data_IF_678545238349
#
_entry.id   IF_678545238349
#
_cell.length_a   1.000
_cell.length_b   1.000
_cell.length_c   1.000
_cell.angle_alpha   90.00
_cell.angle_beta   90.00
_cell.angle_gamma   90.00
#
_symmetry.space_group_name_H-M   'P 1'
#
loop_
_entity.id
_entity.type
_entity.pdbx_description
1 polymer ?
#
# COMPACT_ATOMS: atom_id res chain seq x y z
N UNK A 1 3.37 1.18 -2.20
CA UNK A 1 2.59 1.71 -1.13
C UNK A 1 1.51 0.84 -0.21
N UNK A 2 1.47 0.78 0.65
CA UNK A 2 1.00 0.47 1.63
C UNK A 2 0.16 1.16 2.74
N UNK A 3 -0.70 2.38 2.21
CA UNK A 3 -1.06 3.80 3.21
C UNK A 3 -1.61 3.10 4.51
N UNK A 4 -1.11 4.27 5.64
CA UNK A 4 -1.97 3.97 6.77
C UNK A 4 -3.58 4.78 7.21
N UNK A 5 -4.25 3.41 6.49
CA UNK A 5 -5.69 4.27 6.32
C UNK A 5 -6.09 4.28 7.46
N UNK A 6 -6.76 5.78 7.80
CA UNK A 6 -7.58 5.99 8.99
C UNK A 6 -8.92 5.51 8.61
N UNK A 7 -9.24 4.67 9.42
CA UNK A 7 -10.97 3.99 9.40
C UNK A 7 -11.96 5.19 9.99
N UNK A 8 -12.52 5.18 9.44
CA UNK A 8 -14.29 6.49 9.90
C UNK A 8 -14.44 5.40 11.01
N UNK A 9 -14.74 4.10 11.05
CA UNK A 9 -15.72 3.40 12.74
C UNK A 9 -14.71 3.94 13.85
N UNK A 10 -15.51 4.50 14.41
CA UNK A 10 -14.60 4.62 15.63
C UNK A 10 -14.67 3.87 16.71
N UNK A 11 -14.12 3.59 17.51
CA UNK A 11 -14.24 2.02 18.50
C UNK A 11 -14.36 0.82 17.83
N UNK A 12 -13.64 0.54 16.81
CA UNK A 12 -13.63 -1.56 17.04
C UNK A 12 -12.46 -1.79 17.48
N UNK A 13 -12.55 -2.73 18.56
CA UNK A 13 -11.43 -3.72 18.82
C UNK A 13 -10.44 -4.13 18.19
N UNK A 14 -8.96 -3.47 17.37
CA UNK A 14 -8.19 -4.22 16.44
C UNK A 14 -8.35 -2.99 15.41
N UNK A 15 -8.69 -1.85 15.82
CA UNK A 15 -8.61 -0.23 14.60
C UNK A 15 -7.01 -0.33 14.45
N UNK A 16 -7.18 0.70 13.18
CA UNK A 16 -5.38 0.16 12.96
C UNK A 16 -4.75 1.97 14.30
N UNK A 17 -5.57 2.29 14.48
CA UNK A 17 -5.26 3.93 15.18
C UNK A 17 -4.77 3.27 16.59
N UNK A 18 -4.90 2.35 17.00
CA UNK A 18 -4.39 1.51 18.32
C UNK A 18 -2.98 1.44 18.15
N UNK A 19 -2.45 1.01 16.90
CA UNK A 19 -0.97 0.11 16.39
C UNK A 19 -0.22 1.01 15.91
N UNK A 20 -0.34 2.36 15.32
CA UNK A 20 0.44 3.37 14.89
C UNK A 20 -0.36 4.03 14.34
N UNK A 21 0.27 5.60 13.74
CA UNK A 21 0.05 7.08 13.19
C UNK A 21 -0.99 6.58 11.77
N UNK A 22 -1.91 6.90 11.94
CA UNK A 22 -2.80 6.46 10.81
C UNK A 22 -2.99 8.45 9.76
N UNK A 23 -3.20 8.22 8.65
CA UNK A 23 -3.48 9.35 8.14
C UNK A 23 -4.73 9.55 7.64
N UNK A 24 -5.26 10.69 7.79
CA UNK A 24 -6.18 10.88 6.80
C UNK A 24 -6.46 10.63 5.22
N UNK A 25 -7.55 10.43 4.24
CA UNK A 25 -7.37 10.74 2.83
C UNK A 25 -6.50 12.01 2.36
N UNK A 26 -6.93 13.20 2.78
CA UNK A 26 -6.40 14.46 2.16
C UNK A 26 -5.01 14.47 2.68
N UNK A 27 -4.38 14.33 3.77
CA UNK A 27 -3.24 14.11 4.44
C UNK A 27 -2.19 13.11 3.00
N UNK A 28 -2.84 12.00 2.75
CA UNK A 28 -2.28 11.49 1.77
C UNK A 28 -2.40 11.90 0.85
N UNK A 29 -3.11 11.90 -0.26
CA UNK A 29 -3.36 12.92 -1.18
C UNK A 29 -2.45 14.13 -1.52
N UNK A 30 -2.42 14.95 0.01
CA UNK A 30 -0.84 15.99 -0.35
C UNK A 30 0.29 15.63 -0.45
N UNK A 31 0.77 14.24 -0.63
CA UNK A 31 1.85 13.96 -0.36
C UNK A 31 2.37 13.63 -1.98
N UNK A 32 3.65 14.81 -2.09
CA UNK A 32 4.30 14.96 -3.68
C UNK A 32 4.30 13.60 -4.23
N UNK A 33 3.96 12.53 -4.52
CA UNK A 33 4.25 11.52 -4.63
C UNK A 33 4.68 11.07 -6.53
N UNK A 34 3.82 12.39 -7.00
CA UNK A 34 3.69 12.46 -8.55
C UNK A 34 4.99 12.99 -8.83
N UNK A 35 5.96 13.88 -7.68
CA UNK A 35 7.70 13.84 -8.21
C UNK A 35 8.34 13.00 -7.80
N UNK A 36 8.21 11.75 -7.47
CA UNK A 36 8.73 10.61 -7.28
C UNK A 36 8.79 9.89 -8.60
N UNK A 37 7.54 9.70 -8.92
CA UNK A 37 6.99 8.93 -10.15
C UNK A 37 7.85 9.25 -11.39
N UNK A 38 8.71 8.45 -12.33
CA UNK A 38 9.11 8.65 -13.77
C UNK A 38 7.87 8.77 -14.45
N UNK A 39 8.44 8.86 -15.79
CA UNK A 39 7.62 9.50 -16.99
C UNK A 39 6.51 8.05 -17.00
N UNK A 40 7.26 6.84 -17.23
CA UNK A 40 6.54 5.85 -17.21
C UNK A 40 6.72 5.14 -16.21
N UNK A 41 5.38 4.66 -15.47
CA UNK A 41 6.25 4.22 -13.72
C UNK A 41 4.33 2.97 -13.48
N UNK A 42 4.72 2.19 -12.57
CA UNK A 42 3.87 1.62 -12.52
C UNK A 42 3.60 1.66 -10.88
N UNK A 43 2.71 1.68 -10.13
CA UNK A 43 1.82 1.84 -8.63
C UNK A 43 1.19 0.68 -7.96
N UNK A 44 1.74 -0.23 -6.95
CA UNK A 44 1.20 -0.86 -6.13
C UNK A 44 0.60 -0.45 -5.09
N UNK A 45 -0.88 -0.66 -4.93
CA UNK A 45 -0.99 -0.12 -3.93
C UNK A 45 -1.91 -0.97 -3.04
N UNK A 46 -1.88 -1.24 -1.74
CA UNK A 46 -2.21 -2.02 -0.62
C UNK A 46 -3.52 -1.36 -0.04
N UNK A 47 -4.80 -2.35 -0.30
CA UNK A 47 -6.16 -1.85 0.14
C UNK A 47 -6.80 -2.29 1.00
N UNK A 48 -7.80 -2.26 2.02
CA UNK A 48 -8.94 -3.87 1.65
C UNK A 48 -9.95 -2.74 1.33
N UNK A 49 -11.09 -3.88 1.35
CA UNK A 49 -12.02 -3.62 0.05
C UNK A 49 -12.67 -2.30 0.77
N UNK A 50 -12.82 -2.21 2.50
CA UNK A 50 -13.78 -1.10 2.19
C UNK A 50 -12.91 0.11 2.12
N UNK A 51 -11.58 0.29 1.77
CA UNK A 51 -11.31 1.38 1.38
C UNK A 51 -10.80 1.43 -0.04
N UNK A 52 -11.24 0.69 -0.79
CA UNK A 52 -11.29 1.11 -1.87
C UNK A 52 -11.90 1.67 -2.92
N UNK A 53 -12.80 3.21 -2.28
CA UNK A 53 -12.99 3.69 -3.06
C UNK A 53 -11.89 4.86 -2.74
N UNK A 54 -11.57 4.79 -1.70
CA UNK A 54 -10.41 5.90 -1.32
C UNK A 54 -9.22 5.62 -1.94
N UNK A 55 -8.62 4.18 -1.95
CA UNK A 55 -7.73 3.41 -2.64
C UNK A 55 -7.24 4.37 -3.91
N UNK A 56 -8.95 4.78 -5.01
CA UNK A 56 -9.36 4.95 -6.17
C UNK A 56 -8.92 6.88 -6.26
N UNK A 57 -9.56 7.04 -5.28
CA UNK A 57 -9.21 8.33 -5.09
C UNK A 57 -7.73 8.87 -5.10
N UNK A 58 -6.95 8.49 -4.04
CA UNK A 58 -5.75 8.88 -4.14
C UNK A 58 -4.75 7.92 -4.90
N UNK A 59 -4.98 6.98 -5.59
CA UNK A 59 -4.07 6.79 -7.05
C UNK A 59 -4.35 7.88 -7.92
N UNK A 60 -5.74 8.52 -8.05
CA UNK A 60 -5.71 9.82 -9.19
C UNK A 60 -5.06 10.74 -8.42
N UNK A 61 -5.07 11.07 -7.21
CA UNK A 61 -4.11 12.44 -6.27
C UNK A 61 -2.81 12.05 -6.89
N UNK A 62 -2.60 11.04 -6.35
CA UNK A 62 -0.89 10.90 -6.70
C UNK A 62 -0.80 10.43 -8.15
N UNK A 63 -1.91 11.05 -9.54
CA UNK A 63 -1.16 11.22 -11.13
C UNK A 63 -1.08 9.73 -11.81
N UNK A 64 -1.42 8.91 -11.21
CA UNK A 64 -1.88 7.49 -11.74
C UNK A 64 -3.12 6.93 -12.10
N UNK A 65 -3.21 6.42 -13.05
CA UNK A 65 -4.25 6.13 -13.58
C UNK A 65 -4.57 4.40 -13.67
N UNK A 66 -5.27 3.81 -12.27
CA UNK A 66 -6.10 2.45 -11.72
C UNK A 66 -5.93 1.77 -13.54
N UNK A 67 -5.68 0.45 -12.91
CA UNK A 67 -5.68 -0.42 -14.38
C UNK A 67 -6.46 -1.69 -14.18
N UNK A 68 -6.07 -2.40 -12.70
CA UNK A 68 -6.50 -3.71 -12.44
C UNK A 68 -6.30 -3.98 -10.58
N UNK A 69 -6.58 -5.13 -10.18
CA UNK A 69 -5.97 -5.81 -9.07
C UNK A 69 -4.90 -6.36 -9.35
N UNK A 70 -3.70 -5.98 -9.07
CA UNK A 70 -2.27 -6.97 -9.28
C UNK A 70 -2.50 -7.76 -8.54
N UNK A 71 -2.36 -8.10 -7.02
CA UNK A 71 -2.64 -8.97 -6.09
C UNK A 71 -3.75 -9.26 -5.38
N UNK A 72 -4.18 -10.36 -4.52
CA UNK A 72 -5.12 -10.92 -3.99
C UNK A 72 -4.35 -11.68 -2.90
N UNK A 73 -4.26 -10.80 -1.69
CA UNK A 73 -3.51 -12.19 -0.08
C UNK A 73 -4.65 -12.51 0.06
N UNK A 74 -4.53 -14.05 -0.16
CA UNK A 74 -5.69 -14.68 0.60
C UNK A 74 -4.91 -15.48 2.08
N UNK A 75 -5.14 -15.13 3.27
CA UNK A 75 -4.44 -14.98 4.79
C UNK A 75 -4.83 -16.43 5.43
N UNK A 76 -3.84 -16.85 5.68
CA UNK A 76 -3.61 -18.08 6.44
C UNK A 76 -3.59 -17.89 8.42
N UNK A 77 -3.96 -18.26 9.02
CA UNK A 77 -3.60 -18.56 10.25
C UNK A 77 -2.10 -19.25 10.46
N UNK A 78 -1.56 -18.48 11.81
CA UNK A 78 -0.36 -18.77 11.60
C UNK A 78 0.23 -19.88 12.13
N UNK A 79 -0.07 -20.07 12.52
CA UNK A 79 -0.11 -21.81 13.33
C UNK A 79 -1.01 -23.04 13.01
N UNK A 80 -1.99 -22.97 12.14
CA UNK A 80 -2.94 -23.95 11.22
C UNK A 80 -2.87 -23.49 9.54
N UNK A 81 -2.91 -24.74 9.17
CA UNK A 81 -3.31 -25.00 7.82
C UNK A 81 -4.82 -24.47 7.80
N UNK A 82 -5.40 -23.02 8.22
CA UNK A 82 -6.52 -22.86 8.17
C UNK A 82 -6.47 -21.30 7.69
N UNK A 83 -7.94 -20.76 6.83
CA UNK A 83 -7.90 -19.60 6.29
C UNK A 83 -8.15 -19.05 8.29
N UNK A 84 -7.52 -17.30 7.58
CA UNK A 84 -7.38 -16.61 9.00
C UNK A 84 -9.16 -16.03 8.76
N UNK A 85 -9.65 -15.96 10.07
CA UNK A 85 -10.60 -15.52 9.97
C UNK A 85 -11.31 -13.67 10.56
N UNK A 86 -11.02 -12.74 10.05
CA UNK A 86 -10.93 -11.41 9.98
C UNK A 86 -12.22 -11.20 10.43
N UNK A 87 -12.57 -9.84 11.25
CA UNK A 87 -13.16 -9.23 11.52
C UNK A 87 -13.94 -8.32 10.31
N UNK A 88 -14.99 -8.40 10.07
CA UNK A 88 -15.67 -7.93 9.20
C UNK A 88 -17.48 -7.75 9.52
N UNK A 89 -17.95 -6.52 9.05
CA UNK A 89 -18.86 -6.32 9.34
C UNK A 89 -20.52 -7.19 8.79
N UNK A 90 -20.33 -7.45 7.66
CA UNK A 90 -20.99 -8.54 6.53
C UNK A 90 -20.35 -10.32 6.05
N UNK A 91 -19.20 -10.19 5.49
CA UNK A 91 -18.47 -11.34 6.14
C UNK A 91 -17.38 -11.30 6.39
N UNK A 92 -16.20 -12.66 6.74
CA UNK A 92 -15.54 -12.35 7.79
C UNK A 92 -14.24 -11.92 6.37
N UNK A 93 -13.56 -10.90 6.55
CA UNK A 93 -12.76 -10.51 5.68
C UNK A 93 -11.33 -11.03 6.21
N UNK A 94 -10.51 -11.83 5.08
CA UNK A 94 -9.70 -12.67 4.88
C UNK A 94 -8.72 -13.00 3.64
N UNK A 95 -9.05 -11.46 3.16
CA UNK A 95 -8.05 -11.47 1.98
C UNK A 95 -7.81 -9.88 2.36
N UNK A 96 -6.98 -9.34 1.40
CA UNK A 96 -6.40 -8.11 0.97
C UNK A 96 -6.25 -7.80 -0.35
N UNK A 97 -6.24 -7.10 -1.28
CA UNK A 97 -5.66 -6.46 -2.33
C UNK A 97 -4.84 -5.63 -2.40
N UNK A 98 -3.82 -6.21 -3.45
CA UNK A 98 -3.06 -5.00 -3.76
C UNK A 98 -3.42 -4.29 -5.60
N UNK A 99 -3.42 -3.22 -6.15
CA UNK A 99 -4.25 -2.35 -7.04
C UNK A 99 -2.79 -1.93 -7.76
N UNK A 100 -3.19 -2.41 -8.98
CA UNK A 100 -2.37 -1.69 -9.63
C UNK A 100 -2.89 -0.25 -10.95
N UNK A 101 -1.64 0.35 -10.74
CA UNK A 101 -1.99 1.69 -11.44
C UNK A 101 -0.47 1.89 -12.40
N UNK A 102 -1.05 2.91 -13.60
CA UNK A 102 0.40 3.53 -14.67
C UNK A 102 0.25 4.45 -14.72
N UNK A 103 1.08 5.51 -14.45
CA UNK A 103 1.60 6.99 -15.18
C UNK A 103 2.27 7.00 -16.48
N UNK A 104 1.86 7.35 -17.59
CA UNK A 104 2.53 6.78 -18.53
C UNK A 104 2.36 5.18 -19.43
N UNK A 105 3.09 4.76 -20.28
CA UNK A 105 3.30 3.61 -20.70
C UNK A 105 4.44 2.66 -20.44
N UNK A 106 3.94 2.19 -18.74
CA UNK A 106 5.55 1.47 -18.48
C UNK A 106 5.06 -0.07 -19.12
N UNK A 107 6.42 -0.54 -19.41
CA UNK A 107 6.25 -2.11 -20.35
C UNK A 107 6.24 -3.16 -19.06
N UNK A 108 5.31 -4.23 -18.85
CA UNK A 108 6.06 -5.40 -17.75
C UNK A 108 6.92 -6.27 -18.91
N UNK A 109 7.89 -6.89 -17.81
CA UNK A 109 8.25 -8.04 -18.56
C UNK A 109 8.34 -9.36 -18.35
N UNK A 110 7.76 -9.63 -17.12
CA UNK A 110 7.17 -11.25 -16.47
C UNK A 110 5.48 -11.15 -17.18
N UNK A 111 5.25 -12.10 -17.63
CA UNK A 111 4.08 -12.54 -18.48
C UNK A 111 3.44 -13.37 -17.75
N UNK A 112 4.00 -14.54 -16.66
CA UNK A 112 3.20 -15.45 -16.26
C UNK A 112 3.17 -15.33 -14.65
N UNK A 113 3.05 -14.68 -14.25
CA UNK A 113 2.94 -13.81 -12.53
C UNK A 113 1.67 -14.00 -11.89
N UNK A 114 1.32 -15.04 -11.25
CA UNK A 114 -0.05 -15.77 -10.61
C UNK A 114 -0.32 -14.13 -9.75
N UNK A 115 -1.39 -14.22 -9.75
CA UNK A 115 -2.56 -12.47 -9.14
C UNK A 115 -2.53 -13.08 -7.43
N UNK A 116 -2.90 -14.64 -7.56
CA UNK A 116 -2.60 -14.72 -5.91
C UNK A 116 -1.26 -15.00 -5.21
N UNK A 117 -1.50 -14.53 -3.74
CA UNK A 117 -0.33 -14.72 -2.83
C UNK A 117 -1.33 -15.26 -1.76
N UNK A 118 -0.97 -16.53 -1.56
CA UNK A 118 -1.65 -17.25 -0.07
C UNK A 118 -0.89 -17.73 1.09
N UNK A 119 -0.75 -16.65 1.71
CA UNK A 119 0.52 -16.81 3.09
C UNK A 119 0.20 -16.26 4.11
N UNK A 120 0.76 -16.86 5.14
CA UNK A 120 -0.37 -16.67 6.97
C UNK A 120 0.46 -15.14 7.18
N UNK A 121 -0.73 -14.57 7.93
CA UNK A 121 -0.24 -13.39 8.65
C UNK A 121 0.55 -13.47 9.42
N UNK A 122 1.62 -12.00 9.27
CA UNK A 122 2.89 -12.47 10.42
C UNK A 122 2.43 -11.34 11.90
N UNK A 123 3.28 -10.02 11.63
CA UNK A 123 2.99 -9.06 12.02
C UNK A 123 1.79 -8.40 12.51
N UNK A 124 1.65 -7.26 13.14
CA UNK A 124 0.04 -6.34 12.29
C UNK A 124 0.12 -5.75 11.54
N UNK A 125 -0.97 -6.05 10.36
CA UNK A 125 -0.48 -5.17 9.03
C UNK A 125 0.77 -5.30 7.90
N UNK A 126 1.58 -6.45 8.89
CA UNK A 126 2.54 -6.63 7.49
C UNK A 126 2.24 -7.40 6.35
N UNK A 127 2.41 -6.86 5.16
CA UNK A 127 2.11 -7.26 3.62
C UNK A 127 3.16 -8.71 3.44
N UNK A 128 3.22 -9.52 2.76
CA UNK A 128 3.87 -10.77 2.35
C UNK A 128 4.98 -9.69 1.52
N UNK A 129 6.38 -10.64 1.95
CA UNK A 129 7.65 -9.88 1.40
C UNK A 129 7.57 -10.49 -0.14
N UNK A 130 7.21 -11.66 -0.83
CA UNK A 130 6.86 -12.72 -1.78
C UNK A 130 6.22 -11.33 -2.81
N UNK A 131 5.43 -10.25 -2.60
CA UNK A 131 4.59 -9.41 -3.05
C UNK A 131 6.11 -8.34 -3.89
N UNK A 132 6.90 -8.10 -3.12
CA UNK A 132 8.18 -7.25 -3.67
C UNK A 132 8.87 -7.87 -4.66
N UNK A 133 9.03 -9.73 -4.69
CA UNK A 133 9.63 -10.62 -5.57
C UNK A 133 8.63 -10.45 -6.73
N UNK A 134 7.54 -10.49 -6.46
CA UNK A 134 6.73 -11.09 -7.78
C UNK A 134 6.34 -9.67 -8.68
N UNK A 135 6.59 -8.37 -7.80
CA UNK A 135 6.49 -6.95 -8.52
C UNK A 135 7.82 -6.89 -9.74
N UNK A 136 9.35 -7.33 -8.91
CA UNK A 136 10.12 -6.96 -9.70
C UNK A 136 9.96 -8.26 -10.31
N UNK A 137 9.69 -9.68 -10.50
CA UNK A 137 9.20 -10.58 -11.73
C UNK A 137 8.60 -9.84 -12.52
N UNK A 138 7.51 -9.08 -12.53
CA UNK A 138 6.71 -8.20 -13.13
C UNK A 138 7.27 -7.33 -13.99
N UNK A 139 8.11 -6.63 -13.54
CA UNK A 139 8.18 -5.25 -13.99
C UNK A 139 9.44 -4.87 -14.27
N UNK A 140 10.59 -6.01 -13.48
CA UNK A 140 11.85 -6.23 -13.87
C UNK A 140 13.16 -5.42 -12.79
N UNK A 141 14.16 -5.21 -12.74
CA UNK A 141 14.98 -4.61 -12.09
C UNK A 141 15.01 -3.23 -12.44
N UNK A 142 13.92 -2.67 -11.79
CA UNK A 142 14.02 -1.33 -12.03
C UNK A 142 13.92 -0.54 -10.58
N UNK A 143 14.89 0.81 -10.92
CA UNK A 143 14.73 2.09 -9.22
C UNK A 143 13.31 1.50 -9.01
N UNK A 144 12.57 1.49 -7.82
CA UNK A 144 11.52 1.48 -7.13
C UNK A 144 11.36 1.91 -5.62
N UNK A 145 10.66 2.00 -4.72
CA UNK A 145 10.37 2.83 -3.94
C UNK A 145 9.45 2.08 -3.04
N UNK A 146 9.66 1.87 -1.81
CA UNK A 146 7.99 1.29 -1.22
C UNK A 146 8.08 2.85 -0.02
N UNK A 147 6.63 2.87 -0.28
CA UNK A 147 6.28 4.01 0.42
C UNK A 147 5.44 3.47 1.73
N UNK A 148 5.64 3.88 2.54
CA UNK A 148 5.27 3.66 4.39
C UNK A 148 5.80 2.21 4.42
N UNK A 149 6.98 2.26 4.27
CA UNK A 149 8.02 1.18 4.69
C UNK A 149 8.17 0.85 6.11
N UNK A 150 7.95 -0.12 6.35
CA UNK A 150 8.32 -0.58 7.65
C UNK A 150 9.52 -1.70 8.17
N UNK A 151 10.78 -1.73 6.99
CA UNK A 151 11.59 -2.48 6.76
C UNK A 151 12.52 -1.80 5.54
N UNK A 152 13.74 -2.12 5.38
CA UNK A 152 14.37 -1.65 4.59
C UNK A 152 15.17 -2.84 3.49
N UNK A 153 14.02 -3.78 2.62
CA UNK A 153 14.35 -4.68 1.77
C UNK A 153 15.64 -4.62 0.79
N UNK A 154 16.15 -5.27 0.83
CA UNK A 154 17.23 -5.15 -0.37
C UNK A 154 17.18 -4.23 -2.07
N UNK A 155 17.87 -3.81 -2.50
CA UNK A 155 16.98 -2.81 -3.88
C UNK A 155 16.23 -2.40 -3.81
N UNK A 156 15.47 -2.08 -2.77
CA UNK A 156 14.11 -1.00 -2.27
C UNK A 156 14.77 0.26 -1.70
N UNK A 157 14.86 1.52 -2.39
CA UNK A 157 14.08 2.70 -1.59
C UNK A 157 13.63 2.95 -0.79
N UNK A 158 13.31 3.09 0.11
CA UNK A 158 12.23 3.31 1.30
C UNK A 158 12.15 4.58 1.83
N UNK A 159 10.48 4.61 2.42
CA UNK A 159 10.11 6.44 2.85
C UNK A 159 9.17 5.77 3.91
N UNK A 160 9.12 5.76 5.04
CA UNK A 160 7.96 5.12 6.22
C UNK A 160 8.54 5.98 8.07
N UNK A 161 7.44 5.84 8.76
CA UNK A 161 8.02 6.28 9.81
C UNK A 161 8.82 5.38 10.73
N UNK A 162 9.01 4.25 10.14
CA UNK A 162 9.10 2.88 10.92
C UNK A 162 10.63 2.60 10.52
N UNK A 163 11.34 3.49 9.22
CA UNK A 163 12.64 3.28 8.44
C UNK A 163 13.34 4.63 8.56
N UNK A 164 14.53 4.66 8.52
CA UNK A 164 15.45 6.21 7.76
C UNK A 164 15.14 6.31 6.29
N UNK A 165 14.76 7.13 5.60
CA UNK A 165 14.22 7.13 4.43
C UNK A 165 15.92 6.77 3.19
N UNK A 166 15.72 6.55 2.33
CA UNK A 166 16.88 6.29 1.50
C UNK A 166 17.05 8.12 1.13
N UNK A 167 18.35 8.34 1.04
CA UNK A 167 19.10 9.63 1.19
C UNK A 167 18.62 9.71 -0.44
N UNK A 168 18.15 11.63 -0.22
CA UNK A 168 16.95 12.37 -1.87
C UNK A 168 15.75 11.69 -1.59
N UNK A 169 15.08 11.21 -1.49
CA UNK A 169 13.80 10.86 -0.67
C UNK A 169 13.15 12.31 0.26
N UNK A 170 11.84 12.32 0.90
CA UNK A 170 11.61 13.43 1.37
C UNK A 170 11.82 12.97 3.12
N UNK A 171 12.37 13.84 3.52
CA UNK A 171 13.33 14.08 4.46
C UNK A 171 12.81 13.63 6.27
N UNK A 172 11.46 13.98 5.91
CA UNK A 172 10.67 13.46 7.31
C UNK A 172 9.19 12.91 7.03
N UNK A 173 8.55 11.84 7.92
CA UNK A 173 7.45 11.51 7.92
C UNK A 173 6.49 13.05 8.34
N UNK A 174 5.76 13.50 7.42
CA UNK A 174 4.97 14.60 8.10
C UNK A 174 4.44 14.83 9.00
N UNK A 175 5.21 15.40 10.12
CA UNK A 175 4.87 15.22 11.76
C UNK A 175 3.05 16.56 11.27
N UNK A 176 2.84 16.12 12.63
CA UNK A 176 1.32 17.06 13.01
C UNK A 176 1.03 18.11 12.46
N UNK A 177 0.68 18.41 11.05
CA UNK A 177 1.07 19.90 10.59
C UNK A 177 -0.23 20.19 10.74
N UNK A 178 -0.65 20.73 11.86
CA UNK A 178 -1.90 21.72 12.68
C UNK A 178 -2.82 21.90 11.30
N UNK A 179 -3.40 21.51 10.70
CA UNK A 179 -4.94 21.79 9.62
C UNK A 179 -4.85 23.16 9.26
N UNK A 180 -4.04 22.74 7.77
CA UNK A 180 -4.16 23.14 6.53
C UNK A 180 -5.39 22.85 6.01
N UNK A 181 -6.61 23.00 5.42
CA UNK A 181 -7.58 22.69 4.43
C UNK A 181 -7.29 22.26 3.26
N UNK A 182 -6.24 21.34 2.84
CA UNK A 182 -6.23 20.70 1.40
C UNK A 182 -7.30 20.06 1.06
N UNK A 183 -8.04 21.09 -0.33
CA UNK A 183 -9.00 19.93 -0.61
C UNK A 183 -8.10 18.74 -1.71
N UNK A 184 -8.54 17.62 -1.81
CA UNK A 184 -8.09 16.94 -2.70
C UNK A 184 -8.97 16.56 -4.13
N UNK A 185 -8.62 16.65 -4.95
CA UNK A 185 -9.33 17.15 -6.27
C UNK A 185 -10.25 15.71 -6.06
N UNK A 186 -11.72 16.08 -6.29
CA UNK A 186 -12.61 14.81 -6.99
C UNK A 186 -12.34 14.12 -8.09
#
# INVERSE_FOLDING_TARGET
ADPPWRYSAKKVQGAAENHYPTMSIDELCALPVAELAAKDSALFMWATFPQLPEALRLIRAWGFTYKSVAFVWLKKNKKADSWFYGLGFWTRANAEICLLATKGHPKRQGADIHQFIISPIEAHSKKPDETRDKIVALMGDLPRVELFARQTPPGWDVWGNEVEPTAGLWSRWPEDSGKEDVTCPM
#
